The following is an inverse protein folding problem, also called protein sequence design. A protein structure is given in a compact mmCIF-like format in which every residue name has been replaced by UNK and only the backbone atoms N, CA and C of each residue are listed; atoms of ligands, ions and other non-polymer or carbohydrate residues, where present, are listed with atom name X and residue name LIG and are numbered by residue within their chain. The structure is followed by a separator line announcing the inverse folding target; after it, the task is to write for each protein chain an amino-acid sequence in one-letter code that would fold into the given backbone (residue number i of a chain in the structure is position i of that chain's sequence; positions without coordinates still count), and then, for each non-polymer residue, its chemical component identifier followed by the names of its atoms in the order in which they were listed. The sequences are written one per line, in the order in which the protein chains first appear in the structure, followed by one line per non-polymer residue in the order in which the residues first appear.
data_IF_673150740766
#
_entry.id   IF_673150740766
#
_cell.length_a   1.000
_cell.length_b   1.000
_cell.length_c   1.000
_cell.angle_alpha   90.00
_cell.angle_beta   90.00
_cell.angle_gamma   90.00
#
_symmetry.space_group_name_H-M   'P 1'
#
loop_
_entity.id
_entity.type
_entity.pdbx_description
1 polymer ?
#
# COMPACT_ATOMS: atom_id res chain seq x y z
N UNK A 1 6.62 3.52 43.84
CA UNK A 1 8.16 2.71 42.71
C UNK A 1 7.07 2.96 41.52
N UNK A 2 7.89 3.92 40.60
CA UNK A 2 7.32 4.18 39.52
C UNK A 2 7.94 2.80 38.76
N UNK A 3 7.33 2.44 37.54
CA UNK A 3 7.34 1.48 36.59
C UNK A 3 9.09 1.89 35.63
N UNK A 4 9.96 0.95 35.79
CA UNK A 4 11.03 1.01 34.77
C UNK A 4 10.72 1.07 33.87
N UNK A 5 10.57 2.64 33.08
CA UNK A 5 10.38 2.47 31.14
C UNK A 5 11.43 0.82 30.42
N UNK A 6 10.58 0.39 29.93
CA UNK A 6 11.37 -0.42 29.25
C UNK A 6 11.78 0.18 28.27
N UNK A 7 13.39 0.22 28.13
CA UNK A 7 14.12 0.46 27.32
C UNK A 7 13.90 -0.42 25.79
N UNK A 8 13.28 0.06 24.94
CA UNK A 8 13.32 -1.00 23.69
C UNK A 8 14.35 0.21 22.51
N UNK A 9 14.75 -0.61 21.94
CA UNK A 9 15.61 -0.15 21.02
C UNK A 9 14.79 0.85 20.19
N UNK A 10 15.28 2.40 20.00
CA UNK A 10 14.63 3.52 19.62
C UNK A 10 13.45 3.33 18.05
N UNK A 11 14.58 2.31 17.42
CA UNK A 11 13.90 1.49 15.80
C UNK A 11 12.84 0.69 16.31
N UNK A 12 12.86 -0.52 17.01
CA UNK A 12 12.22 -1.26 17.15
C UNK A 12 10.78 -0.89 17.87
N UNK A 13 11.16 -0.02 18.74
CA UNK A 13 9.99 1.04 19.20
C UNK A 13 8.75 1.76 18.21
N UNK A 14 9.84 2.13 17.63
CA UNK A 14 9.24 3.33 16.07
C UNK A 14 8.68 2.50 15.32
N UNK A 15 8.90 1.61 15.02
CA UNK A 15 8.33 0.62 14.04
C UNK A 15 7.04 -0.56 14.52
N UNK A 16 7.00 -0.36 15.78
CA UNK A 16 6.15 -1.13 16.24
C UNK A 16 4.41 -0.30 16.84
N UNK A 17 4.60 1.16 16.34
CA UNK A 17 3.48 2.00 16.41
C UNK A 17 3.03 1.98 14.72
N UNK A 18 3.90 1.62 14.05
CA UNK A 18 3.43 1.50 12.42
C UNK A 18 4.28 0.67 11.34
N UNK A 19 3.62 -0.74 12.07
CA UNK A 19 3.85 -2.31 11.31
C UNK A 19 3.88 -1.80 9.70
N UNK A 20 2.87 -1.64 8.85
CA UNK A 20 2.84 -1.52 7.85
C UNK A 20 3.87 -0.73 7.52
N UNK A 21 3.83 0.73 7.86
CA UNK A 21 4.86 1.48 7.02
C UNK A 21 6.13 0.83 6.98
N UNK A 22 6.40 0.43 8.37
CA UNK A 22 8.20 -0.29 8.31
C UNK A 22 8.29 -1.48 7.34
N UNK A 23 7.14 -2.19 7.20
CA UNK A 23 7.22 -3.25 6.60
C UNK A 23 7.26 -2.77 4.62
N UNK A 24 6.75 -2.20 4.71
CA UNK A 24 6.65 -1.58 3.35
C UNK A 24 8.54 -0.87 2.99
N UNK A 25 8.57 0.01 3.79
CA UNK A 25 9.68 0.50 3.96
C UNK A 25 11.55 -0.49 3.88
N UNK A 26 10.55 -1.29 4.22
CA UNK A 26 12.08 -2.47 4.65
C UNK A 26 11.79 -3.75 3.42
N UNK A 27 10.47 -3.91 2.76
CA UNK A 27 10.52 -4.43 1.59
C UNK A 27 10.59 -4.27 0.21
N UNK A 28 10.32 -2.49 -0.28
CA UNK A 28 10.82 -2.07 -1.27
C UNK A 28 11.72 -2.26 -1.82
N UNK A 29 13.60 -1.95 -0.93
CA UNK A 29 14.19 -1.69 -1.84
C UNK A 29 14.57 -3.47 -1.94
N UNK A 30 14.16 -4.31 -1.06
CA UNK A 30 14.66 -5.37 -1.72
C UNK A 30 14.09 -6.37 -2.41
N UNK A 31 12.69 -6.00 -2.93
CA UNK A 31 11.83 -6.21 -4.04
C UNK A 31 12.88 -5.93 -5.32
N UNK A 32 12.90 -4.54 -5.42
CA UNK A 32 13.62 -3.90 -6.20
C UNK A 32 15.21 -4.69 -6.36
N UNK A 33 16.15 -4.97 -5.70
CA UNK A 33 17.31 -5.90 -5.99
C UNK A 33 16.86 -7.37 -5.84
N UNK A 34 15.81 -7.81 -5.55
CA UNK A 34 15.26 -9.56 -6.00
C UNK A 34 15.26 -9.62 -7.40
N UNK A 35 14.03 -8.31 -7.64
CA UNK A 35 14.04 -8.08 -9.76
C UNK A 35 15.05 -8.04 -10.51
N UNK A 36 16.07 -7.25 -9.77
CA UNK A 36 17.14 -6.59 -10.19
C UNK A 36 18.42 -7.98 -10.51
N UNK A 37 18.70 -8.92 -9.90
CA UNK A 37 18.83 -10.06 -9.59
C UNK A 37 18.72 -11.37 -10.15
N UNK A 38 17.24 -11.23 -10.31
CA UNK A 38 16.43 -12.77 -10.60
C UNK A 38 17.30 -13.47 -11.94
N UNK A 39 17.60 -14.72 -11.73
CA UNK A 39 17.63 -15.59 -12.67
C UNK A 39 16.97 -16.77 -12.90
N UNK A 40 15.85 -16.39 -12.16
CA UNK A 40 14.93 -18.22 -12.00
C UNK A 40 13.65 -17.55 -11.64
N UNK A 41 12.47 -18.09 -12.01
CA UNK A 41 11.26 -18.62 -11.56
C UNK A 41 10.54 -19.62 -10.60
N UNK A 42 9.63 -19.29 -9.46
CA UNK A 42 9.05 -20.47 -8.57
C UNK A 42 8.00 -20.71 -10.15
N UNK A 43 8.08 -21.96 -11.30
CA UNK A 43 7.09 -23.05 -11.47
C UNK A 43 6.04 -23.22 -11.32
N UNK A 44 5.98 -23.23 -9.77
CA UNK A 44 4.70 -24.04 -9.48
C UNK A 44 3.69 -22.81 -9.62
N UNK A 45 4.08 -21.33 -9.55
CA UNK A 45 3.12 -20.30 -9.67
C UNK A 45 3.02 -19.47 -10.86
N UNK A 46 4.36 -19.88 -12.01
CA UNK A 46 4.45 -18.56 -13.28
C UNK A 46 4.53 -19.62 -14.02
N UNK A 47 4.25 -19.53 -15.46
CA UNK A 47 4.59 -20.30 -16.53
C UNK A 47 6.06 -20.17 -16.99
N UNK A 48 5.97 -18.48 -16.94
CA UNK A 48 7.07 -18.71 -17.49
C UNK A 48 8.01 -17.20 -16.60
N UNK A 49 9.70 -17.38 -16.77
CA UNK A 49 10.19 -16.18 -16.19
C UNK A 49 10.02 -14.58 -16.54
N UNK A 50 9.05 -14.35 -18.20
CA UNK A 50 8.96 -13.27 -18.13
C UNK A 50 7.42 -12.65 -17.57
N UNK A 51 6.11 -13.92 -17.23
CA UNK A 51 5.66 -13.62 -16.13
C UNK A 51 5.96 -13.10 -14.77
N UNK A 52 6.53 -14.12 -14.13
CA UNK A 52 7.31 -14.15 -13.20
C UNK A 52 7.54 -12.48 -12.95
N UNK A 53 8.18 -11.59 -13.56
CA UNK A 53 9.04 -10.38 -13.83
C UNK A 53 8.05 -9.02 -13.81
N UNK A 54 6.86 -9.59 -14.56
CA UNK A 54 5.73 -8.72 -14.95
C UNK A 54 4.84 -8.75 -13.31
N UNK A 55 5.00 -10.06 -12.61
CA UNK A 55 3.93 -9.94 -11.35
C UNK A 55 5.01 -8.86 -10.65
N UNK A 56 6.50 -9.55 -10.24
CA UNK A 56 7.24 -8.23 -9.78
C UNK A 56 6.88 -7.08 -9.84
N UNK A 57 7.22 -6.61 -11.23
CA UNK A 57 7.31 -4.98 -10.86
C UNK A 57 5.74 -4.38 -10.76
N UNK A 58 4.90 -5.44 -11.36
CA UNK A 58 3.45 -4.74 -10.68
C UNK A 58 3.59 -4.69 -8.92
N UNK A 59 3.90 -5.86 -8.33
CA UNK A 59 3.82 -5.39 -7.25
C UNK A 59 5.09 -4.52 -6.31
N UNK A 60 6.32 -4.15 -7.08
CA UNK A 60 6.76 -2.92 -6.53
C UNK A 60 6.27 -1.90 -7.05
N UNK A 61 5.26 -1.51 -7.54
CA UNK A 61 4.51 -0.37 -7.92
C UNK A 61 3.79 0.06 -6.45
N UNK A 62 2.54 -1.88 -6.44
CA UNK A 62 1.79 -1.51 -5.50
C UNK A 62 2.55 -0.98 -4.13
N UNK A 63 3.78 -1.64 -3.74
CA UNK A 63 4.56 -1.14 -2.34
C UNK A 63 5.05 0.08 -2.33
N UNK A 64 5.28 0.24 -3.57
CA UNK A 64 5.71 2.04 -3.21
C UNK A 64 4.91 2.95 -3.22
N UNK A 65 3.26 2.43 -4.07
CA UNK A 65 2.23 3.55 -3.85
C UNK A 65 1.88 3.40 -2.15
N UNK A 66 1.88 2.15 -1.74
CA UNK A 66 1.36 1.76 -0.14
C UNK A 66 2.14 2.75 0.64
N UNK A 67 3.50 2.46 0.82
CA UNK A 67 4.31 3.31 1.60
C UNK A 67 4.52 4.51 1.06
N UNK A 68 4.29 4.89 0.36
CA UNK A 68 4.09 6.85 -0.03
C UNK A 68 2.71 7.14 0.92
N UNK A 69 1.57 6.50 0.54
CA UNK A 69 0.04 6.67 1.58
C UNK A 69 0.47 7.24 2.82
N UNK A 70 1.18 5.94 3.44
CA UNK A 70 1.78 5.72 4.70
C UNK A 70 2.99 6.63 5.66
N UNK A 71 3.43 7.88 4.43
CA UNK A 71 4.58 8.15 4.75
C UNK A 71 4.48 9.42 5.38
N UNK A 72 4.89 9.79 6.35
CA UNK A 72 4.45 11.25 6.82
C UNK A 72 5.44 12.45 6.19
N UNK A 73 6.21 11.94 5.38
CA UNK A 73 7.12 12.73 4.49
C UNK A 73 6.27 13.62 3.50
N UNK A 74 6.71 15.03 3.83
CA UNK A 74 5.59 15.98 3.10
C UNK A 74 6.50 16.10 1.65
N UNK A 75 7.26 15.25 1.18
CA UNK A 75 7.70 15.51 -0.35
C UNK A 75 7.57 14.21 -1.14
N UNK A 76 6.88 13.32 -0.39
CA UNK A 76 6.35 12.20 -0.88
C UNK A 76 4.55 12.18 -1.64
N UNK A 77 4.85 12.81 -2.54
CA UNK A 77 3.60 13.01 -3.39
C UNK A 77 2.53 12.29 -3.81
N UNK A 78 1.43 12.07 -3.78
CA UNK A 78 0.29 10.87 -4.62
C UNK A 78 -0.29 12.19 -5.33
N UNK A 79 -0.14 11.54 -6.90
CA UNK A 79 -1.01 12.19 -8.11
C UNK A 79 -2.28 11.62 -8.36
N UNK A 80 -2.92 12.97 -8.82
CA UNK A 80 -4.48 11.69 -9.35
C UNK A 80 -4.19 11.03 -10.34
N UNK A 81 -3.27 11.33 -11.43
CA UNK A 81 -2.63 10.11 -12.40
C UNK A 81 -2.06 9.05 -12.19
N UNK A 82 -1.65 8.90 -11.09
CA UNK A 82 -0.79 7.28 -10.33
C UNK A 82 -2.41 6.85 -9.70
N UNK A 83 -3.51 7.93 -9.02
CA UNK A 83 -4.60 7.37 -8.16
C UNK A 83 -5.18 6.01 -9.58
N UNK A 84 -5.69 7.03 -10.81
CA UNK A 84 -6.66 6.63 -11.78
C UNK A 84 -5.67 5.42 -12.97
N UNK A 85 -4.50 5.35 -12.95
CA UNK A 85 -3.50 4.31 -13.34
C UNK A 85 -3.54 3.14 -12.84
N UNK A 86 -3.76 3.13 -11.36
CA UNK A 86 -3.83 2.21 -10.40
C UNK A 86 -5.09 1.30 -10.14
N UNK A 87 -6.31 2.69 -10.32
CA UNK A 87 -7.77 2.15 -9.71
C UNK A 87 -8.23 1.08 -10.45
N UNK A 88 -8.55 -0.12 -10.28
CA UNK A 88 -9.34 -1.27 -10.90
C UNK A 88 -10.65 -1.31 -10.77
N UNK A 89 -11.52 -1.53 -11.33
CA UNK A 89 -12.83 -2.39 -10.53
C UNK A 89 -12.89 -3.37 -10.46
N UNK A 90 -12.37 -4.28 -11.35
CA UNK A 90 -12.79 -5.52 -11.24
C UNK A 90 -11.60 -5.99 -9.61
N UNK A 91 -10.74 -5.75 -9.45
CA UNK A 91 -9.44 -5.39 -8.22
C UNK A 91 -10.53 -5.15 -7.21
N UNK A 92 -10.93 -4.34 -7.03
CA UNK A 92 -12.05 -3.44 -6.24
C UNK A 92 -13.08 -4.10 -5.57
N UNK A 93 -13.72 -5.01 -6.85
CA UNK A 93 -14.90 -5.77 -6.27
C UNK A 93 -14.38 -7.01 -5.86
N UNK A 94 -13.11 -7.46 -6.24
CA UNK A 94 -13.00 -8.72 -5.11
C UNK A 94 -11.90 -8.09 -4.01
N UNK A 95 -11.17 -7.55 -3.96
CA UNK A 95 -10.47 -7.18 -2.27
C UNK A 95 -10.94 -6.10 -1.23
N UNK A 96 -11.83 -5.44 -2.08
CA UNK A 96 -12.45 -4.05 -0.91
C UNK A 96 -14.14 -5.17 -0.15
N UNK A 97 -13.96 -4.70 1.05
CA UNK A 97 -15.15 -5.26 2.04
C UNK A 97 -15.75 -4.26 1.75
N UNK A 98 -16.87 -4.85 1.42
CA UNK A 98 -18.03 -3.58 1.38
C UNK A 98 -18.48 -2.94 -0.22
N UNK A 99 -19.43 -2.42 -0.27
CA UNK A 99 -19.38 -0.86 -1.33
C UNK A 99 -18.90 -0.20 -1.70
N UNK A 100 -17.49 -0.70 -2.51
CA UNK A 100 -16.59 0.72 -2.51
C UNK A 100 -17.00 1.67 -3.42
N UNK A 101 -18.37 1.67 -4.31
CA UNK A 101 -19.03 2.36 -4.71
C UNK A 101 -19.76 3.92 -4.43
N UNK A 102 -20.36 3.43 -2.97
CA UNK A 102 -21.29 3.58 -2.16
C UNK A 102 -20.35 4.83 -1.72
N UNK A 103 -18.80 4.97 -1.21
CA UNK A 103 -17.82 6.51 -1.05
C UNK A 103 -17.58 7.06 -2.43
N UNK A 104 -17.54 7.21 -3.26
CA UNK A 104 -17.44 7.73 -4.57
C UNK A 104 -18.77 8.13 -4.56
N UNK A 105 -19.96 8.11 -4.30
CA UNK A 105 -20.88 8.76 -4.50
C UNK A 105 -21.41 9.81 -3.40
N UNK A 106 -20.73 9.62 -2.34
CA UNK A 106 -21.02 10.56 -0.58
C UNK A 106 -20.91 11.77 -1.52
N UNK A 107 -21.47 12.73 -0.52
CA UNK A 107 -21.27 14.38 -0.48
C UNK A 107 -20.35 14.99 -0.12
N UNK A 108 -19.63 15.90 -0.72
CA UNK A 108 -18.03 16.51 -0.20
C UNK A 108 -18.05 16.26 1.12
N UNK A 109 -16.42 15.95 1.34
CA UNK A 109 -15.81 15.74 2.50
C UNK A 109 -15.49 17.02 3.14
N UNK A 110 -16.35 17.15 4.69
CA UNK A 110 -16.71 18.72 5.55
C UNK A 110 -15.98 18.05 6.59
N UNK A 111 -14.69 18.56 6.82
CA UNK A 111 -14.07 18.40 8.61
C UNK A 111 -14.02 19.73 9.57
N UNK A 112 -14.25 19.52 10.79
CA UNK A 112 -14.54 20.26 11.33
C UNK A 112 -13.81 19.62 12.79
N UNK A 113 -12.65 20.25 13.13
CA UNK A 113 -12.34 19.94 14.08
C UNK A 113 -11.80 21.27 15.50
N UNK A 114 -12.58 21.50 16.23
CA UNK A 114 -12.39 23.20 17.16
C UNK A 114 -12.46 24.27 15.98
N UNK A 115 -11.45 24.99 15.91
CA UNK A 115 -11.37 26.27 14.71
C UNK A 115 -10.94 26.14 13.55
N UNK A 116 -10.49 25.08 13.37
CA UNK A 116 -10.18 23.98 12.13
C UNK A 116 -11.41 23.57 11.61
N UNK A 117 -11.85 24.41 10.30
CA UNK A 117 -12.39 23.76 9.23
C UNK A 117 -12.32 23.70 7.63
N UNK A 118 -12.59 22.80 6.82
CA UNK A 118 -12.27 22.47 5.73
C UNK A 118 -13.31 21.77 5.09
N UNK A 119 -13.49 22.27 3.50
CA UNK A 119 -14.40 21.32 2.95
C UNK A 119 -14.01 21.61 1.50
N UNK A 120 -13.60 20.14 1.54
CA UNK A 120 -13.15 19.60 -0.05
C UNK A 120 -14.85 19.74 -0.80
N UNK A 121 -13.98 19.82 -2.13
CA UNK A 121 -15.04 20.27 -3.80
C UNK A 121 -14.84 18.83 -3.80
N UNK A 122 -15.94 18.49 -4.72
CA UNK A 122 -15.96 16.87 -4.78
C UNK A 122 -15.19 16.07 -5.91
N UNK A 123 -14.45 16.55 -6.36
CA UNK A 123 -13.35 16.34 -7.06
C UNK A 123 -12.14 15.77 -6.12
N UNK A 124 -11.80 16.97 -5.35
CA UNK A 124 -10.92 16.65 -4.11
C UNK A 124 -10.98 15.17 -3.04
N UNK A 125 -12.64 15.34 -3.03
CA UNK A 125 -13.29 14.21 -2.32
C UNK A 125 -13.08 12.98 -2.60
N UNK A 126 -13.82 12.50 -4.16
CA UNK A 126 -13.07 11.75 -4.91
C UNK A 126 -12.01 11.10 -4.66
N UNK A 127 -11.17 11.62 -5.16
CA UNK A 127 -9.24 11.70 -4.64
C UNK A 127 -9.69 10.89 -3.58
N UNK A 128 -10.19 11.44 -2.44
CA UNK A 128 -9.43 11.03 -1.55
C UNK A 128 -10.48 9.69 -0.83
N UNK A 129 -11.56 9.53 -1.44
CA UNK A 129 -11.94 7.99 -1.61
C UNK A 129 -11.25 7.30 -2.37
N UNK A 130 -11.47 7.65 -3.27
CA UNK A 130 -10.70 6.90 -4.09
C UNK A 130 -9.09 5.85 -3.95
N UNK A 131 -7.96 7.13 -3.33
CA UNK A 131 -7.52 6.34 -2.17
C UNK A 131 -6.68 5.84 -1.19
N UNK A 132 -8.16 5.97 -0.30
CA UNK A 132 -8.70 5.35 0.59
C UNK A 132 -8.98 3.36 0.17
N UNK A 133 -9.82 3.82 -1.17
CA UNK A 133 -9.94 2.32 -1.32
C UNK A 133 -9.21 1.69 -1.93
N UNK A 134 -8.03 2.63 -2.78
CA UNK A 134 -6.93 1.53 -3.17
C UNK A 134 -6.24 1.04 -2.29
N UNK A 135 -5.56 1.99 -1.54
CA UNK A 135 -4.76 1.63 -0.22
C UNK A 135 -5.48 0.36 0.35
N UNK A 136 -7.11 -0.12 0.81
CA UNK A 136 -7.52 -1.24 1.16
C UNK A 136 -7.29 -2.37 0.31
N UNK A 137 -7.39 -1.71 -1.43
CA UNK A 137 -7.55 -2.98 -2.33
C UNK A 137 -6.33 -3.65 -2.50
N UNK A 138 -5.21 -2.44 -2.41
CA UNK A 138 -3.64 -3.07 -2.86
C UNK A 138 -3.11 -3.51 -1.57
N UNK A 139 -3.16 -3.36 -0.46
CA UNK A 139 -3.16 -4.47 1.00
C UNK A 139 -3.33 -5.22 0.92
N UNK A 140 -4.48 -5.84 0.55
CA UNK A 140 -4.80 -6.89 0.32
C UNK A 140 -4.77 -7.95 -0.77
N UNK A 141 -4.34 -7.10 -2.03
CA UNK A 141 -3.75 -8.15 -2.59
C UNK A 141 -2.73 -8.44 -2.47
N UNK A 142 -1.97 -7.38 -2.35
CA UNK A 142 -0.05 -7.78 -2.05
C UNK A 142 -0.28 -8.73 -1.13
N UNK A 143 -1.44 -8.98 0.31
CA UNK A 143 -0.93 -9.57 1.08
C UNK A 143 -0.81 -11.14 0.94
N UNK A 144 -2.43 -11.61 0.00
CA UNK A 144 -2.32 -12.64 -1.10
C UNK A 144 -1.39 -12.99 -1.60
N UNK A 145 -1.03 -12.59 -2.28
CA UNK A 145 0.40 -12.72 -3.33
C UNK A 145 1.19 -13.22 -2.58
N UNK A 146 1.85 -12.20 -1.73
CA UNK A 146 2.89 -12.12 -0.57
C UNK A 146 2.82 -13.45 0.26
N UNK A 147 2.17 -13.72 0.39
CA UNK A 147 1.46 -15.04 1.24
C UNK A 147 1.95 -16.37 0.55
N UNK A 148 1.30 -16.30 -0.67
CA UNK A 148 1.30 -17.47 -1.57
C UNK A 148 2.66 -17.45 -2.12
N UNK A 149 4.18 -16.74 -2.79
CA UNK A 149 4.76 -17.12 -2.99
C UNK A 149 6.73 -16.54 -2.19
N UNK A 150 5.78 -16.09 -0.71
CA UNK A 150 7.05 -15.69 -0.09
C UNK A 150 7.97 -16.55 -0.01
N UNK A 151 7.59 -17.65 0.34
CA UNK A 151 8.37 -19.11 0.61
C UNK A 151 9.23 -19.78 -0.35
N UNK A 152 8.79 -19.57 -1.45
CA UNK A 152 9.59 -19.54 -3.07
C UNK A 152 10.26 -18.30 -3.82
N UNK A 153 10.68 -17.44 -2.85
CA UNK A 153 11.70 -16.09 -3.14
C UNK A 153 12.74 -16.55 -2.74
N UNK A 154 13.00 -17.90 -1.77
CA UNK A 154 14.39 -17.72 -1.26
C UNK A 154 14.91 -18.66 -2.39
N UNK A 155 16.43 -18.25 -2.66
CA UNK A 155 17.28 -19.15 -3.32
C UNK A 155 18.91 -19.34 -2.95
#
# INVERSE_FOLDING_TARGET
MKPKKKHFPSRIYRDSWDLDTAFYKWLLPRLKCYRKYANGYPDCWYESFEDFIADIDEKIVWVDFLYRCRSSRKDVKITKEEIDALFDEERNDKYYKGDWRHWLNREPIHVKCGDYEKTYDKDESDYIWKQEILEAVLSSAFGEWFGKVHTTLWW
#
